data_IF_226090252847
#
_entry.id   IF_226090252847
#
_cell.length_a   1.000
_cell.length_b   1.000
_cell.length_c   1.000
_cell.angle_alpha   90.00
_cell.angle_beta   90.00
_cell.angle_gamma   90.00
#
_symmetry.space_group_name_H-M   'P 1'
#
loop_
_entity.id
_entity.type
_entity.pdbx_description
1 polymer ?
#
# COMPACT_ATOMS: atom_id res chain seq x y z
N UNK A 1 34.72 -10.86 17.17
CA UNK A 1 32.69 -11.01 18.04
C UNK A 1 32.75 -9.70 17.44
N UNK A 2 31.40 -10.09 16.15
CA UNK A 2 30.81 -9.12 15.96
C UNK A 2 29.97 -8.54 17.19
N UNK A 3 30.17 -7.24 17.18
CA UNK A 3 29.17 -6.33 18.30
C UNK A 3 27.64 -6.92 18.22
N UNK A 4 27.18 -7.15 19.25
CA UNK A 4 25.51 -7.57 19.60
C UNK A 4 24.89 -6.67 18.54
N UNK A 5 25.35 -5.39 18.72
CA UNK A 5 24.41 -4.03 18.09
C UNK A 5 24.76 -4.35 16.32
N UNK A 6 25.79 -4.95 15.65
CA UNK A 6 25.85 -4.97 14.11
C UNK A 6 24.70 -5.88 14.10
N UNK A 7 24.21 -7.24 14.32
CA UNK A 7 23.23 -8.48 14.64
C UNK A 7 21.87 -7.63 14.68
N UNK A 8 21.62 -6.85 15.54
CA UNK A 8 20.06 -6.60 15.75
C UNK A 8 20.31 -5.03 14.61
N UNK A 9 21.01 -4.43 14.58
CA UNK A 9 20.98 -3.76 13.12
C UNK A 9 20.51 -4.44 11.42
N UNK A 10 21.72 -5.78 11.55
CA UNK A 10 21.27 -6.32 10.28
C UNK A 10 19.79 -6.75 10.58
N UNK A 11 19.33 -7.67 12.05
CA UNK A 11 17.95 -7.94 12.01
C UNK A 11 16.83 -7.21 11.54
N UNK A 12 16.72 -5.66 12.05
CA UNK A 12 16.40 -4.59 11.93
C UNK A 12 15.82 -4.08 10.01
N UNK A 13 17.30 -3.81 9.45
CA UNK A 13 17.38 -4.11 8.16
C UNK A 13 16.47 -5.16 7.37
N UNK A 14 16.80 -6.57 7.53
CA UNK A 14 16.03 -8.00 7.18
C UNK A 14 14.96 -7.41 7.57
N UNK A 15 14.56 -6.85 8.71
CA UNK A 15 12.90 -6.85 8.70
C UNK A 15 11.94 -5.88 8.11
N UNK A 16 12.71 -4.88 7.40
CA UNK A 16 12.38 -3.84 7.26
C UNK A 16 11.95 -4.04 5.61
N UNK A 17 12.90 -4.49 4.91
CA UNK A 17 12.62 -5.45 3.61
C UNK A 17 11.60 -6.68 3.50
N UNK A 18 11.50 -6.75 4.74
CA UNK A 18 10.34 -8.35 4.56
C UNK A 18 8.65 -7.23 4.83
N UNK A 19 8.83 -5.69 5.35
CA UNK A 19 7.88 -5.34 5.78
C UNK A 19 7.51 -4.10 4.37
N UNK A 20 8.46 -3.94 3.44
CA UNK A 20 8.38 -2.94 2.47
C UNK A 20 8.03 -4.11 0.75
N UNK A 21 8.34 -5.80 1.26
CA UNK A 21 7.31 -6.67 0.29
C UNK A 21 6.20 -6.72 0.20
N UNK A 22 6.08 -6.66 1.37
CA UNK A 22 4.43 -6.88 2.55
C UNK A 22 3.64 -5.65 2.01
N UNK A 23 4.18 -4.14 2.03
CA UNK A 23 3.43 -3.67 1.98
C UNK A 23 3.48 -2.91 0.13
N UNK A 24 3.98 -3.52 -0.61
CA UNK A 24 4.05 -3.69 -2.01
C UNK A 24 2.75 -4.82 -2.72
N UNK A 25 3.10 -5.75 -1.83
CA UNK A 25 2.06 -7.04 -2.11
C UNK A 25 0.80 -6.21 -1.78
N UNK A 26 0.77 -5.53 -1.01
CA UNK A 26 -0.89 -4.93 -0.16
C UNK A 26 -1.15 -3.66 -1.13
N UNK A 27 -0.03 -3.03 -1.86
CA UNK A 27 0.01 -2.17 -3.36
C UNK A 27 -1.27 -2.61 -4.15
N UNK A 28 -0.33 -3.61 -4.34
CA UNK A 28 -0.92 -4.28 -5.63
C UNK A 28 -2.38 -4.74 -5.50
N UNK A 29 -2.33 -5.41 -4.45
CA UNK A 29 -4.11 -5.54 -3.73
C UNK A 29 -4.96 -4.48 -3.87
N UNK A 30 -4.78 -3.53 -3.45
CA UNK A 30 -5.72 -2.17 -3.52
C UNK A 30 -5.71 -1.94 -5.17
N UNK A 31 -4.81 -1.88 -5.50
CA UNK A 31 -4.79 -1.44 -7.33
C UNK A 31 -5.84 -2.24 -7.89
N UNK A 32 -6.10 -4.00 -8.08
CA UNK A 32 -6.82 -4.64 -8.20
C UNK A 32 -8.25 -4.29 -7.88
N UNK A 33 -8.24 -3.99 -6.64
CA UNK A 33 -9.64 -4.05 -6.02
C UNK A 33 -9.87 -2.37 -6.73
N UNK A 34 -8.89 -1.75 -6.85
CA UNK A 34 -9.36 -0.11 -7.56
C UNK A 34 -10.16 -0.45 -8.98
N UNK A 35 -9.67 -1.39 -9.80
CA UNK A 35 -9.70 -1.58 -11.10
C UNK A 35 -10.87 -2.64 -11.18
N UNK A 36 -11.36 -3.57 -10.10
CA UNK A 36 -12.67 -4.19 -10.09
C UNK A 36 -13.53 -3.04 -10.21
N UNK A 37 -13.30 -2.19 -9.18
CA UNK A 37 -15.08 -1.06 -9.10
C UNK A 37 -14.92 -0.48 -10.05
N UNK A 38 -13.64 -0.01 -10.64
CA UNK A 38 -13.98 1.21 -11.94
C UNK A 38 -14.24 0.11 -13.20
N UNK A 39 -14.31 -0.95 -13.47
CA UNK A 39 -14.43 -2.15 -14.78
C UNK A 39 -16.18 -2.29 -14.46
N UNK A 40 -16.44 -2.33 -13.04
CA UNK A 40 -18.41 -2.53 -12.63
C UNK A 40 -18.44 -1.20 -12.79
N UNK A 41 -18.09 0.11 -12.78
CA UNK A 41 -18.96 1.03 -12.63
C UNK A 41 -19.34 1.74 -14.57
N UNK A 42 -18.11 1.14 -15.07
CA UNK A 42 -17.70 0.95 -16.62
C UNK A 42 -19.55 0.55 -16.81
N UNK A 43 -19.01 -0.66 -16.77
CA UNK A 43 -20.34 -1.73 -17.37
C UNK A 43 -21.77 -0.94 -16.58
N UNK A 44 -21.82 -0.49 -15.42
CA UNK A 44 -23.02 -0.01 -15.00
C UNK A 44 -23.40 1.57 -16.23
N UNK A 45 -22.83 2.15 -16.73
CA UNK A 45 -22.57 3.01 -17.56
C UNK A 45 -22.81 2.79 -18.90
N UNK A 46 -22.51 2.22 -19.48
CA UNK A 46 -22.68 1.05 -20.52
C UNK A 46 -24.02 0.53 -20.44
N UNK A 47 -24.43 -0.08 -19.85
CA UNK A 47 -25.76 -0.09 -19.63
C UNK A 47 -26.92 0.48 -19.40
N UNK A 48 -26.91 1.80 -18.87
CA UNK A 48 -27.30 2.50 -18.96
C UNK A 48 -27.32 3.85 -20.30
N UNK A 49 -26.41 3.73 -21.02
CA UNK A 49 -26.73 4.39 -22.10
C UNK A 49 -27.00 3.54 -23.36
N UNK A 50 -27.33 1.99 -23.32
CA UNK A 50 -28.17 1.13 -23.71
C UNK A 50 -29.28 1.44 -24.05
N UNK A 51 -30.09 2.26 -23.26
CA UNK A 51 -31.73 2.15 -23.17
C UNK A 51 -32.13 3.63 -24.31
N UNK A 52 -31.40 4.07 -24.86
CA UNK A 52 -31.99 5.68 -25.31
C UNK A 52 -32.10 5.45 -26.99
N UNK A 53 -32.18 4.03 -27.23
CA UNK A 53 -32.05 3.77 -29.29
C UNK A 53 -34.00 3.60 -29.63
N UNK A 54 -34.69 3.64 -29.20
CA UNK A 54 -35.84 3.15 -29.07
C UNK A 54 -36.92 3.54 -28.95
N UNK A 55 -37.38 4.86 -29.58
CA UNK A 55 -38.45 6.14 -29.28
C UNK A 55 -40.07 5.90 -29.88
N UNK A 56 -40.38 5.45 -29.70
CA UNK A 56 -42.35 4.95 -30.17
C UNK A 56 -42.96 4.16 -29.33
N UNK A 57 -44.43 5.08 -28.75
CA UNK A 57 -45.30 4.46 -28.00
C UNK A 57 -46.09 2.80 -28.19
N UNK A 58 -45.64 2.84 -29.64
CA UNK A 58 -46.14 1.69 -29.80
C UNK A 58 -45.46 0.22 -29.48
N UNK A 59 -43.72 1.13 -29.33
CA UNK A 59 -42.93 -0.26 -29.65
C UNK A 59 -42.66 -0.65 -27.95
N UNK A 60 -42.98 0.93 -26.84
CA UNK A 60 -42.88 0.91 -25.18
C UNK A 60 -44.01 -0.34 -25.35
N UNK A 61 -45.05 -0.60 -25.53
CA UNK A 61 -46.19 -1.39 -25.19
C UNK A 61 -45.84 -2.99 -25.69
N UNK A 62 -45.05 -3.10 -26.90
CA UNK A 62 -44.38 -4.51 -27.31
C UNK A 62 -43.95 -5.32 -25.76
N UNK A 63 -44.41 -6.91 -26.01
CA UNK A 63 -43.86 -7.99 -24.82
C UNK A 63 -42.28 -8.02 -25.11
N UNK A 64 -41.67 -7.86 -26.65
CA UNK A 64 -40.77 -7.75 -26.81
C UNK A 64 -39.66 -6.33 -25.53
N UNK A 65 -40.57 -4.85 -25.68
CA UNK A 65 -39.85 -3.89 -24.69
C UNK A 65 -39.84 -3.97 -23.01
N UNK A 66 -40.67 -4.53 -22.97
CA UNK A 66 -41.27 -4.75 -21.48
C UNK A 66 -40.19 -5.86 -20.92
N UNK A 67 -39.85 -7.20 -21.85
CA UNK A 67 -38.88 -8.19 -21.69
C UNK A 67 -37.50 -7.39 -21.33
N UNK A 68 -37.04 -6.37 -22.30
CA UNK A 68 -35.80 -5.83 -22.47
C UNK A 68 -35.76 -5.18 -20.81
N UNK A 69 -36.33 -4.27 -20.85
CA UNK A 69 -36.86 -3.50 -19.75
C UNK A 69 -36.39 -4.54 -18.60
N UNK A 70 -37.12 -5.69 -18.33
CA UNK A 70 -37.16 -6.33 -16.92
C UNK A 70 -35.57 -7.39 -17.28
N UNK A 71 -34.88 -7.63 -18.12
CA UNK A 71 -33.67 -8.20 -18.31
C UNK A 71 -32.63 -7.12 -17.91
N UNK A 72 -33.25 -5.77 -18.33
CA UNK A 72 -31.99 -4.81 -18.29
C UNK A 72 -32.03 -4.42 -16.51
N UNK A 73 -32.97 -4.60 -15.82
CA UNK A 73 -33.41 -4.35 -14.30
C UNK A 73 -32.34 -5.10 -13.34
N UNK A 74 -32.97 -6.47 -13.91
CA UNK A 74 -31.87 -7.90 -13.36
C UNK A 74 -30.60 -7.49 -13.38
N UNK A 75 -29.84 -6.85 -14.54
CA UNK A 75 -28.82 -6.95 -15.24
C UNK A 75 -28.01 -5.88 -14.03
N UNK A 76 -28.93 -4.46 -13.91
CA UNK A 76 -28.33 -3.97 -13.03
C UNK A 76 -28.41 -4.05 -11.96
N UNK A 77 -29.46 -4.32 -10.98
CA UNK A 77 -29.33 -5.25 -9.86
C UNK A 77 -28.33 -6.00 -9.20
N UNK A 78 -27.45 -7.39 -10.23
CA UNK A 78 -26.45 -7.67 -10.51
C UNK A 78 -24.99 -7.27 -10.19
N UNK A 79 -25.24 -5.88 -11.28
CA UNK A 79 -24.47 -5.22 -11.45
C UNK A 79 -23.45 -4.16 -9.88
N UNK A 80 -24.98 -3.49 -9.58
CA UNK A 80 -25.06 -2.73 -7.97
C UNK A 80 -24.58 -3.57 -6.65
N UNK A 81 -24.99 -5.27 -7.12
CA UNK A 81 -24.53 -5.74 -5.78
C UNK A 81 -23.20 -5.96 -6.15
N UNK A 82 -22.73 -6.46 -7.42
CA UNK A 82 -21.16 -6.84 -7.25
C UNK A 82 -20.91 -5.70 -7.36
N UNK A 83 -20.79 -4.53 -7.29
CA UNK A 83 -19.79 -3.23 -6.66
C UNK A 83 -20.23 -2.72 -5.80
N UNK A 84 -21.12 -2.98 -4.66
CA UNK A 84 -21.05 -2.71 -3.73
C UNK A 84 -20.12 -3.60 -2.46
N UNK A 85 -20.25 -4.90 -3.19
CA UNK A 85 -18.97 -6.43 -2.64
C UNK A 85 -17.57 -5.50 -3.03
N UNK A 86 -17.57 -5.01 -4.29
CA UNK A 86 -15.95 -4.75 -4.60
C UNK A 86 -15.89 -3.42 -3.91
N UNK A 87 -16.77 -2.47 -3.91
CA UNK A 87 -16.07 -1.26 -3.11
C UNK A 87 -15.80 -1.51 -1.58
N UNK A 88 -16.63 -2.56 -0.57
CA UNK A 88 -16.17 -3.11 0.77
C UNK A 88 -14.99 -3.63 0.33
N UNK A 89 -14.55 -4.67 -0.86
CA UNK A 89 -12.77 -5.34 -0.74
C UNK A 89 -12.24 -4.28 -1.00
N UNK A 90 -12.31 -3.05 -1.66
CA UNK A 90 -11.26 -2.19 -1.65
C UNK A 90 -11.30 -1.27 -0.37
N UNK A 91 -12.60 -1.04 0.00
CA UNK A 91 -12.12 -0.38 1.53
C UNK A 91 -11.29 -1.19 2.72
N UNK A 92 -11.71 -2.40 2.18
CA UNK A 92 -10.45 -3.54 3.06
C UNK A 92 -9.40 -3.52 3.02
N UNK A 93 -8.71 -3.34 1.52
CA UNK A 93 -7.79 -3.48 1.02
C UNK A 93 -6.45 -1.99 1.19
N UNK A 94 -7.47 -1.08 1.02
CA UNK A 94 -7.02 0.31 1.73
C UNK A 94 -6.70 0.60 3.00
N UNK A 95 -7.56 -0.10 4.21
CA UNK A 95 -7.73 -0.37 5.30
C UNK A 95 -6.16 -1.14 5.70
N UNK A 96 -5.74 -2.22 5.31
CA UNK A 96 -4.91 -3.20 5.14
C UNK A 96 -3.68 -2.70 4.93
N UNK A 97 -3.72 -1.43 3.39
CA UNK A 97 -2.19 -0.78 2.82
C UNK A 97 -1.95 -0.05 3.87
N UNK A 98 -3.10 0.91 4.39
CA UNK A 98 -2.84 1.99 5.39
C UNK A 98 -1.72 1.38 6.70
N UNK A 99 -2.10 0.04 7.46
CA UNK A 99 -1.59 -0.66 8.00
C UNK A 99 0.07 -1.34 7.77
N UNK A 100 -0.32 -1.57 6.75
CA UNK A 100 1.22 -2.29 5.99
C UNK A 100 2.39 -0.95 6.03
N UNK A 101 1.67 0.22 5.13
CA UNK A 101 2.68 1.25 5.23
C UNK A 101 3.01 1.63 6.55
N UNK A 102 1.97 1.95 7.49
CA UNK A 102 2.31 2.52 9.07
C UNK A 102 3.44 1.59 9.53
N UNK A 103 3.65 -0.10 9.71
CA UNK A 103 4.92 -0.87 9.85
C UNK A 103 5.90 -0.42 9.05
N UNK A 104 6.18 -0.66 7.99
CA UNK A 104 7.12 -0.35 7.04
C UNK A 104 7.49 1.11 7.17
N UNK A 105 7.11 1.96 7.40
CA UNK A 105 7.33 3.34 7.68
C UNK A 105 8.36 3.53 9.03
N UNK A 106 7.37 2.87 10.19
CA UNK A 106 8.30 2.85 11.57
C UNK A 106 9.42 1.33 12.04
N UNK A 107 8.95 0.70 10.95
CA UNK A 107 10.76 0.18 10.85
C UNK A 107 11.60 0.73 10.19
N UNK A 108 11.63 1.43 9.24
CA UNK A 108 12.56 1.99 8.62
C UNK A 108 12.86 3.18 9.65
N UNK A 109 12.32 3.42 10.13
CA UNK A 109 12.88 4.98 11.18
C UNK A 109 13.47 4.06 12.87
N UNK A 110 13.06 3.41 12.58
CA UNK A 110 14.02 2.60 13.95
C UNK A 110 15.25 2.14 13.77
N UNK A 111 15.40 1.64 12.28
CA UNK A 111 16.44 1.32 11.31
C UNK A 111 17.72 2.71 11.45
N UNK A 112 16.88 3.41 10.41
CA UNK A 112 17.50 4.97 10.54
C UNK A 112 18.29 5.50 11.64
N UNK A 113 17.53 5.40 13.09
CA UNK A 113 17.53 5.75 14.15
C UNK A 113 18.64 4.83 14.84
N UNK A 114 18.92 3.17 14.60
CA UNK A 114 19.87 2.28 15.06
C UNK A 114 21.53 3.05 14.32
N UNK A 115 21.25 2.68 13.14
CA UNK A 115 22.22 3.20 12.30
C UNK A 115 23.24 4.70 12.45
N UNK A 116 21.92 5.31 12.53
CA UNK A 116 22.46 7.03 13.12
C UNK A 116 22.93 6.49 14.42
N UNK A 117 22.67 6.38 15.31
CA UNK A 117 23.06 5.69 16.54
C UNK A 117 24.51 5.65 16.97
N UNK A 118 24.60 3.98 15.84
CA UNK A 118 26.05 3.80 15.60
C UNK A 118 26.96 4.47 15.02
N UNK A 119 26.95 5.33 14.33
CA UNK A 119 27.70 6.08 13.25
C UNK A 119 27.86 7.06 14.27
N UNK A 120 27.35 7.71 15.62
CA UNK A 120 27.33 8.81 16.33
C UNK A 120 28.35 7.88 17.44
N UNK A 121 28.46 6.68 17.74
CA UNK A 121 28.85 6.40 18.92
C UNK A 121 30.59 5.69 18.46
N UNK A 122 30.34 5.29 16.64
CA UNK A 122 31.90 5.02 15.99
C UNK A 122 32.99 6.32 16.05
N UNK A 123 32.15 7.42 15.91
CA UNK A 123 32.72 8.90 15.68
C UNK A 123 33.06 9.65 16.87
N UNK A 124 32.22 9.39 17.82
CA UNK A 124 33.06 9.06 19.51
C UNK A 124 34.41 8.61 19.83
N UNK A 125 34.04 7.46 19.78
CA UNK A 125 35.29 6.55 20.12
C UNK A 125 36.38 6.57 18.86
N UNK A 126 36.18 7.42 17.75
CA UNK A 126 37.57 7.55 16.90
C UNK A 126 37.82 9.20 17.32
N UNK A 127 37.17 9.99 17.69
CA UNK A 127 37.57 11.16 18.28
C UNK A 127 38.10 10.75 19.97
N UNK A 128 37.84 10.18 20.81
CA UNK A 128 38.42 9.75 21.87
C UNK A 128 39.79 9.30 21.42
N UNK A 129 39.79 8.27 20.87
CA UNK A 129 41.54 7.73 20.03
C UNK A 129 42.00 8.92 19.99
N UNK A 130 41.68 9.92 19.14
CA UNK A 130 42.60 10.75 18.72
C UNK A 130 43.05 11.79 19.56
N UNK A 131 41.81 12.23 20.50
CA UNK A 131 42.46 12.70 21.82
C UNK A 131 43.50 12.18 23.37
N UNK A 132 43.44 10.86 23.07
CA UNK A 132 44.47 10.24 23.82
C UNK A 132 45.76 9.93 23.28
N UNK A 133 46.07 10.12 22.26
CA UNK A 133 46.99 9.91 20.65
C UNK A 133 48.05 10.98 21.10
N UNK A 134 47.00 12.74 21.17
CA UNK A 134 47.49 13.69 21.20
C UNK A 134 48.00 14.07 22.66
N UNK A 135 47.39 13.44 23.58
CA UNK A 135 48.03 13.91 25.10
C UNK A 135 49.17 13.16 25.08
N UNK A 136 48.69 11.64 24.27
CA UNK A 136 50.24 10.90 24.53
C UNK A 136 51.85 11.32 24.01
N UNK A 137 50.88 11.83 22.66
CA UNK A 137 52.26 12.65 22.03
C UNK A 137 52.59 14.35 22.83
N UNK A 138 51.87 14.92 23.67
CA UNK A 138 52.26 15.72 24.15
C UNK A 138 53.00 15.66 25.62
N UNK A 139 52.86 14.24 26.34
CA UNK A 139 53.54 14.08 27.51
C UNK A 139 55.15 13.38 26.95
N UNK A 140 55.41 13.10 25.99
CA UNK A 140 56.41 12.44 25.98
C UNK A 140 57.66 13.45 24.88
N UNK A 141 56.78 14.45 24.97
CA UNK A 141 57.87 15.55 24.31
C UNK A 141 58.39 16.37 25.06
N UNK A 142 57.86 16.63 26.71
CA UNK A 142 58.80 16.78 27.88
C UNK A 142 59.95 16.20 28.43
#
# INVERSE_FOLDING_TARGET
MESDDVNRIRQADGAAELLEARYDFQRNACTEATEAVERLEQRLFELAGADDGVVGPEFQASGAAMAWRLWAEQRRETILLELANARADQAQQKAKLRKAYGRMSAMRQITETMQGARRSEVSRKAADVMSEVIVAAAVCQR
#
